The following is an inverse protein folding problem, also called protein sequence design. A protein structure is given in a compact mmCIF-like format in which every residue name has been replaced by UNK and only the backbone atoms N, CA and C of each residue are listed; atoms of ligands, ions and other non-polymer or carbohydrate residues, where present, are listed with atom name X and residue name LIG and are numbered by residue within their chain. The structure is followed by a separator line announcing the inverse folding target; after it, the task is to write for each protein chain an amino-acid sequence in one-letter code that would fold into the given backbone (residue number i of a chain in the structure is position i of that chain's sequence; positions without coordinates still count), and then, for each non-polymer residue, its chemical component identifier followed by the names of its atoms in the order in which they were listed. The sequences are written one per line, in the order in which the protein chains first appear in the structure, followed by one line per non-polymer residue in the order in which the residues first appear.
data_IF_392742880013
#
_entry.id   IF_392742880013
#
_cell.length_a   1.000
_cell.length_b   1.000
_cell.length_c   1.000
_cell.angle_alpha   90.00
_cell.angle_beta   90.00
_cell.angle_gamma   90.00
#
_symmetry.space_group_name_H-M   'P 1'
#
loop_
_entity.id
_entity.type
_entity.pdbx_description
1 polymer ?
#
# COMPACT_ATOMS: atom_id res chain seq x y z
N UNK A 1 -18.84 -6.16 15.84
CA UNK A 1 -19.37 -6.32 14.54
C UNK A 1 -18.28 -6.66 13.23
N UNK A 2 -18.58 -8.17 12.86
CA UNK A 2 -17.57 -8.34 11.94
C UNK A 2 -18.12 -8.20 10.57
N UNK A 3 -17.98 -6.61 10.18
CA UNK A 3 -18.12 -6.55 8.60
C UNK A 3 -17.29 -7.23 7.78
N UNK A 4 -17.86 -7.78 6.57
CA UNK A 4 -16.97 -8.80 5.61
C UNK A 4 -17.34 -7.10 4.03
N UNK A 5 -16.26 -8.00 3.32
CA UNK A 5 -15.82 -7.45 1.67
C UNK A 5 -15.90 -8.50 0.76
N UNK A 6 -16.69 -8.50 0.00
CA UNK A 6 -16.92 -9.05 -1.49
C UNK A 6 -16.48 -8.12 -2.32
N UNK A 7 -15.46 -8.90 -2.92
CA UNK A 7 -14.61 -8.09 -4.05
C UNK A 7 -14.88 -9.18 -5.70
N UNK A 8 -16.25 -8.68 -6.27
CA UNK A 8 -15.70 -9.46 -7.71
C UNK A 8 -14.75 -8.52 -8.68
N UNK A 9 -14.06 -8.98 -9.19
CA UNK A 9 -13.19 -8.27 -9.99
C UNK A 9 -13.19 -9.06 -11.14
N UNK A 10 -13.04 -7.68 -12.67
CA UNK A 10 -13.88 -7.73 -14.05
C UNK A 10 -15.14 -8.38 -14.31
N UNK A 11 -16.13 -8.08 -13.44
CA UNK A 11 -17.37 -8.39 -13.49
C UNK A 11 -17.68 -8.38 -14.93
N UNK A 12 -17.43 -7.52 -16.03
CA UNK A 12 -18.12 -7.58 -17.47
C UNK A 12 -17.31 -9.16 -17.95
N UNK A 13 -16.96 -9.80 -17.37
CA UNK A 13 -16.51 -11.41 -18.08
C UNK A 13 -16.99 -12.15 -17.65
N UNK A 14 -18.40 -11.61 -16.21
CA UNK A 14 -19.38 -12.57 -15.79
C UNK A 14 -19.96 -13.47 -16.48
N UNK A 15 -20.76 -14.60 -16.96
CA UNK A 15 -21.78 -15.64 -17.23
C UNK A 15 -23.31 -15.10 -16.41
N UNK A 16 -24.13 -15.32 -17.43
CA UNK A 16 -25.58 -15.01 -17.18
C UNK A 16 -26.35 -15.23 -15.78
N UNK A 17 -25.42 -16.75 -15.68
CA UNK A 17 -25.82 -17.12 -14.09
C UNK A 17 -25.51 -16.48 -13.22
N UNK A 18 -24.09 -15.71 -13.09
CA UNK A 18 -23.66 -14.85 -12.23
C UNK A 18 -24.36 -13.63 -12.11
N UNK A 19 -24.47 -13.31 -12.83
CA UNK A 19 -26.13 -11.90 -13.26
C UNK A 19 -26.78 -12.16 -12.32
N UNK A 20 -27.98 -12.94 -12.86
CA UNK A 20 -29.35 -12.88 -11.90
C UNK A 20 -28.69 -13.48 -10.15
N UNK A 21 -27.75 -13.94 -10.36
CA UNK A 21 -27.35 -14.42 -8.81
C UNK A 21 -27.19 -12.81 -8.12
N UNK A 22 -26.45 -12.28 -8.64
CA UNK A 22 -26.02 -11.00 -8.29
C UNK A 22 -27.28 -9.94 -8.10
N UNK A 23 -28.09 -9.95 -9.33
CA UNK A 23 -29.52 -9.09 -8.60
C UNK A 23 -29.99 -9.56 -7.75
N UNK A 24 -30.22 -10.65 -7.38
CA UNK A 24 -30.80 -11.44 -6.20
C UNK A 24 -30.41 -10.88 -4.91
N UNK A 25 -28.72 -11.11 -4.86
CA UNK A 25 -28.03 -10.78 -3.63
C UNK A 25 -28.15 -8.81 -3.42
N UNK A 26 -28.00 -8.27 -4.32
CA UNK A 26 -27.71 -6.96 -4.41
C UNK A 26 -29.12 -6.74 -3.73
N UNK A 27 -30.52 -7.32 -4.34
CA UNK A 27 -31.83 -6.92 -3.95
C UNK A 27 -32.14 -7.33 -2.05
N UNK A 28 -31.95 -8.63 -1.93
CA UNK A 28 -32.52 -9.17 -1.00
C UNK A 28 -31.42 -9.22 0.49
N UNK A 29 -30.00 -8.72 -0.13
CA UNK A 29 -29.07 -9.08 0.76
C UNK A 29 -28.94 -10.49 1.35
N UNK A 30 -29.61 -11.43 0.51
CA UNK A 30 -29.31 -12.95 1.02
C UNK A 30 -28.59 -13.81 -0.29
N UNK A 31 -28.19 -15.21 0.03
CA UNK A 31 -27.64 -15.94 -1.48
C UNK A 31 -28.42 -17.38 -0.98
N UNK A 32 -28.88 -17.67 -1.77
CA UNK A 32 -29.21 -19.18 -1.36
C UNK A 32 -28.51 -20.33 -2.14
N UNK A 33 -27.59 -20.82 -1.51
CA UNK A 33 -26.78 -21.57 -2.07
C UNK A 33 -27.30 -22.87 -2.78
N UNK A 34 -26.38 -24.27 -3.16
CA UNK A 34 -26.97 -25.00 -4.23
C UNK A 34 -27.43 -26.19 -2.92
N UNK A 35 -26.47 -26.23 -1.54
CA UNK A 35 -27.40 -27.49 -0.74
C UNK A 35 -28.35 -26.63 0.32
N UNK A 36 -29.18 -25.77 -0.33
CA UNK A 36 -30.58 -25.03 0.74
C UNK A 36 -29.74 -23.82 1.73
N UNK A 37 -28.50 -23.95 1.94
CA UNK A 37 -27.99 -23.08 2.54
C UNK A 37 -28.39 -21.48 2.56
N UNK A 38 -28.66 -20.75 3.41
CA UNK A 38 -28.84 -19.05 3.38
C UNK A 38 -27.82 -18.27 3.91
N UNK A 39 -26.86 -17.09 3.24
CA UNK A 39 -26.05 -16.83 2.98
C UNK A 39 -26.67 -15.53 3.60
N UNK A 40 -26.93 -14.70 4.59
CA UNK A 40 -27.09 -13.47 5.02
C UNK A 40 -25.64 -12.35 4.56
N UNK A 41 -26.00 -11.44 3.89
CA UNK A 41 -24.97 -10.60 3.39
C UNK A 41 -25.19 -8.50 3.69
N UNK A 42 -26.37 -8.84 4.88
CA UNK A 42 -27.14 -8.06 5.51
C UNK A 42 -25.67 -6.71 5.72
N UNK A 43 -24.46 -7.43 6.34
CA UNK A 43 -23.09 -7.04 6.78
C UNK A 43 -22.09 -6.91 6.00
N UNK A 44 -21.98 -6.95 4.72
CA UNK A 44 -21.14 -7.06 3.77
C UNK A 44 -21.14 -5.65 3.12
N UNK A 45 -20.06 -5.15 2.80
CA UNK A 45 -19.86 -4.28 1.60
C UNK A 45 -19.62 -5.05 0.24
N UNK A 46 -19.78 -4.64 -0.83
CA UNK A 46 -19.55 -5.75 -2.15
C UNK A 46 -19.26 -4.52 -3.19
N UNK A 47 -17.76 -5.31 -3.49
CA UNK A 47 -17.03 -4.12 -4.52
C UNK A 47 -17.11 -4.79 -5.65
N UNK A 48 -17.31 -4.14 -6.88
CA UNK A 48 -17.49 -4.87 -8.13
C UNK A 48 -16.43 -4.00 -9.15
N UNK A 49 -15.92 -4.31 -9.92
CA UNK A 49 -14.15 -3.70 -10.51
C UNK A 49 -15.05 -4.19 -11.86
N UNK A 50 -14.46 -3.02 -13.18
CA UNK A 50 -14.42 -3.44 -14.17
C UNK A 50 -13.79 -2.82 -15.02
N UNK A 51 -13.27 -3.36 -16.29
CA UNK A 51 -12.30 -3.01 -17.40
C UNK A 51 -12.77 -1.98 -17.90
N UNK A 52 -14.22 -1.63 -18.21
CA UNK A 52 -15.11 -0.88 -19.15
C UNK A 52 -14.25 0.63 -19.68
N UNK A 53 -14.57 0.44 -20.82
CA UNK A 53 -14.37 2.15 -21.18
C UNK A 53 -12.66 2.56 -21.16
N UNK A 54 -12.06 1.49 -20.51
CA UNK A 54 -10.52 1.98 -20.67
C UNK A 54 -9.99 2.04 -21.89
N UNK A 55 -10.10 1.63 -22.70
CA UNK A 55 -9.37 1.86 -24.00
C UNK A 55 -10.16 3.23 -24.71
N UNK A 56 -11.53 3.59 -24.69
CA UNK A 56 -12.08 4.74 -25.17
C UNK A 56 -11.57 6.02 -24.25
N UNK A 57 -11.01 5.56 -22.57
CA UNK A 57 -10.18 6.85 -21.61
C UNK A 57 -8.90 6.83 -22.60
N UNK A 58 -8.04 5.36 -22.76
CA UNK A 58 -6.88 6.10 -22.97
C UNK A 58 -6.84 6.52 -24.30
N UNK A 59 -7.69 6.28 -24.95
CA UNK A 59 -7.60 7.21 -26.76
C UNK A 59 -7.61 8.92 -26.17
N UNK A 60 -8.71 8.94 -25.50
CA UNK A 60 -9.12 9.87 -24.97
C UNK A 60 -7.87 10.89 -24.19
N UNK A 61 -7.16 10.24 -23.37
CA UNK A 61 -6.01 10.92 -23.00
C UNK A 61 -4.85 11.10 -24.12
N UNK A 62 -5.23 11.03 -25.33
CA UNK A 62 -3.62 10.57 -26.42
C UNK A 62 -3.97 11.41 -27.18
N UNK A 63 -4.88 12.44 -26.49
CA UNK A 63 -5.77 13.16 -27.71
C UNK A 63 -6.43 13.10 -29.29
N UNK A 64 -7.29 13.27 -29.53
CA UNK A 64 -8.03 12.10 -30.93
C UNK A 64 -7.83 12.96 -31.94
N UNK A 65 -7.56 12.52 -33.33
CA UNK A 65 -7.15 12.87 -34.26
C UNK A 65 -8.05 14.17 -34.16
N UNK A 66 -7.67 15.68 -34.50
CA UNK A 66 -8.05 16.92 -34.90
C UNK A 66 -7.84 17.64 -33.91
N UNK A 67 -7.70 17.67 -32.67
CA UNK A 67 -7.77 19.00 -31.38
C UNK A 67 -6.24 18.57 -31.21
N UNK A 68 -5.43 19.56 -31.81
CA UNK A 68 -3.24 19.95 -30.95
C UNK A 68 -4.20 20.67 -29.85
N UNK A 69 -4.17 20.45 -28.80
CA UNK A 69 -4.15 21.15 -27.50
C UNK A 69 -3.06 21.54 -26.91
N UNK A 70 -2.41 22.82 -26.78
CA UNK A 70 -1.24 22.96 -25.88
C UNK A 70 -1.31 22.35 -24.94
N UNK A 71 0.31 21.70 -24.70
CA UNK A 71 0.57 21.09 -23.80
C UNK A 71 0.27 21.34 -22.19
N UNK A 72 0.13 22.88 -22.21
CA UNK A 72 0.05 23.26 -21.03
C UNK A 72 -1.21 24.08 -20.15
N UNK A 73 -2.15 23.27 -20.76
CA UNK A 73 -3.48 23.81 -20.44
C UNK A 73 -4.21 22.90 -19.54
N UNK A 74 -4.88 23.17 -18.24
CA UNK A 74 -5.84 22.22 -17.31
C UNK A 74 -6.99 21.65 -18.26
N UNK A 75 -7.19 20.81 -18.76
CA UNK A 75 -8.19 20.54 -20.02
C UNK A 75 -9.60 20.84 -19.21
N UNK A 76 -10.06 21.98 -19.05
CA UNK A 76 -11.42 21.78 -18.31
C UNK A 76 -12.31 20.66 -18.89
N UNK A 77 -13.02 19.86 -18.21
CA UNK A 77 -14.01 18.77 -18.79
C UNK A 77 -13.63 17.69 -19.19
N UNK A 78 -11.83 17.41 -18.85
CA UNK A 78 -11.58 15.99 -19.39
C UNK A 78 -11.82 14.79 -18.15
N UNK A 79 -11.64 14.81 -16.67
CA UNK A 79 -12.60 14.32 -15.78
C UNK A 79 -13.95 13.96 -16.30
N UNK A 80 -14.95 14.87 -16.63
CA UNK A 80 -16.36 14.86 -16.48
C UNK A 80 -16.67 13.91 -18.29
N UNK A 81 -15.63 14.20 -19.04
CA UNK A 81 -15.45 13.67 -20.33
C UNK A 81 -15.46 11.89 -19.65
N UNK A 82 -14.26 11.97 -19.03
CA UNK A 82 -13.63 10.29 -18.31
C UNK A 82 -15.16 10.01 -18.10
N UNK A 83 -15.34 10.19 -16.85
CA UNK A 83 -16.55 10.11 -16.40
C UNK A 83 -17.81 9.69 -16.93
N UNK A 84 -18.24 10.15 -17.84
CA UNK A 84 -19.24 9.75 -19.19
C UNK A 84 -19.10 8.77 -19.81
N UNK A 85 -17.69 8.75 -20.43
CA UNK A 85 -17.32 7.60 -21.76
C UNK A 85 -17.36 6.04 -20.36
N UNK A 86 -17.02 6.01 -19.18
CA UNK A 86 -16.82 5.17 -18.61
C UNK A 86 -18.34 4.88 -18.11
N UNK A 87 -19.26 5.81 -17.74
CA UNK A 87 -20.68 5.42 -17.85
C UNK A 87 -21.32 5.09 -18.72
N UNK A 88 -21.11 5.28 -19.36
CA UNK A 88 -21.73 5.08 -21.35
C UNK A 88 -21.13 3.58 -21.72
N UNK A 89 -20.12 3.13 -21.47
CA UNK A 89 -19.56 1.90 -21.45
C UNK A 89 -19.92 0.75 -20.88
N UNK A 90 -20.07 0.94 -19.23
CA UNK A 90 -21.17 0.69 -18.48
C UNK A 90 -22.35 0.19 -18.91
N UNK A 91 -23.31 1.11 -19.09
CA UNK A 91 -24.98 1.09 -19.64
C UNK A 91 -24.70 0.52 -20.74
N UNK A 92 -23.80 0.21 -21.61
CA UNK A 92 -23.63 -0.85 -22.71
C UNK A 92 -23.56 -2.28 -22.35
N UNK A 93 -22.86 -2.49 -21.56
CA UNK A 93 -22.72 -3.80 -21.24
C UNK A 93 -23.74 -4.08 -19.98
N UNK A 94 -23.93 -3.43 -19.02
CA UNK A 94 -24.50 -4.25 -18.08
C UNK A 94 -26.09 -3.37 -18.34
N UNK A 95 -27.04 -4.28 -17.58
CA UNK A 95 -28.59 -3.89 -17.72
C UNK A 95 -28.92 -2.37 -16.82
N UNK A 96 -30.01 -1.97 -17.18
CA UNK A 96 -30.66 -0.66 -16.54
C UNK A 96 -30.62 -1.20 -14.68
N UNK A 97 -31.61 -2.41 -14.72
CA UNK A 97 -31.76 -3.22 -13.57
C UNK A 97 -31.04 -3.16 -12.54
N UNK A 98 -29.22 -3.45 -13.35
CA UNK A 98 -28.41 -3.86 -12.86
C UNK A 98 -27.72 -2.80 -11.91
N UNK A 99 -27.44 -1.39 -12.99
CA UNK A 99 -27.25 0.00 -12.74
C UNK A 99 -27.92 0.32 -11.76
N UNK A 100 -29.10 0.27 -11.33
CA UNK A 100 -30.08 0.88 -10.25
C UNK A 100 -29.79 0.61 -8.96
N UNK A 101 -29.00 -0.96 -8.79
CA UNK A 101 -28.82 -1.42 -8.03
C UNK A 101 -27.54 -1.00 -7.06
N UNK A 102 -26.90 -0.45 -7.76
CA UNK A 102 -25.70 -0.20 -7.27
C UNK A 102 -25.81 1.75 -6.26
N UNK A 103 -25.23 1.46 -5.32
CA UNK A 103 -25.23 2.37 -4.30
C UNK A 103 -24.54 3.68 -5.21
N UNK A 104 -23.44 3.06 -5.33
CA UNK A 104 -22.39 4.62 -5.96
C UNK A 104 -21.39 3.70 -7.05
N UNK A 105 -21.30 4.09 -7.94
CA UNK A 105 -20.07 4.00 -9.36
C UNK A 105 -19.45 5.04 -9.49
N UNK A 106 -18.07 4.80 -9.23
CA UNK A 106 -16.72 5.28 -8.70
C UNK A 106 -16.28 5.18 -10.46
N UNK A 107 -15.53 6.29 -10.91
CA UNK A 107 -14.89 6.28 -12.08
C UNK A 107 -13.57 6.85 -11.74
N UNK A 108 -12.52 5.02 -12.15
CA UNK A 108 -11.05 5.90 -12.02
C UNK A 108 -10.43 6.37 -13.22
N UNK A 109 -9.84 7.74 -12.43
CA UNK A 109 -9.50 8.58 -13.14
C UNK A 109 -7.60 8.11 -13.80
N UNK A 110 -7.30 7.61 -15.20
CA UNK A 110 -5.72 7.83 -15.12
C UNK A 110 -4.93 9.03 -14.33
N UNK A 111 -4.10 7.93 -13.93
CA UNK A 111 -2.91 8.69 -13.25
C UNK A 111 -1.59 9.61 -13.73
N UNK A 112 -2.25 10.80 -12.70
CA UNK A 112 -1.07 12.06 -13.59
C UNK A 112 0.37 11.42 -12.71
N UNK A 113 1.42 12.63 -13.14
CA UNK A 113 2.41 11.97 -13.17
C UNK A 113 2.72 12.47 -11.75
N UNK A 114 2.41 13.57 -11.17
CA UNK A 114 2.64 13.40 -9.80
C UNK A 114 1.63 12.62 -8.85
N UNK A 115 0.94 11.77 -9.18
CA UNK A 115 0.58 10.35 -8.40
C UNK A 115 1.21 9.21 -8.83
N UNK A 116 1.82 9.33 -9.93
CA UNK A 116 2.33 7.99 -10.10
C UNK A 116 3.96 8.52 -9.16
N UNK A 117 4.58 9.56 -9.00
CA UNK A 117 5.85 9.84 -7.95
C UNK A 117 4.82 9.58 -6.68
N UNK A 118 3.81 9.42 -5.98
CA UNK A 118 3.59 8.69 -5.11
C UNK A 118 2.76 7.85 -4.94
N UNK A 119 2.61 7.12 -5.91
CA UNK A 119 2.96 5.48 -6.19
C UNK A 119 3.95 4.74 -5.82
N UNK A 120 5.20 5.32 -6.89
CA UNK A 120 6.75 5.71 -6.49
C UNK A 120 6.68 5.26 -5.27
N UNK A 121 6.68 6.04 -4.21
CA UNK A 121 7.07 6.55 -2.68
C UNK A 121 6.24 5.08 -1.73
N UNK A 122 5.13 4.96 -2.31
CA UNK A 122 4.42 3.88 -1.52
C UNK A 122 5.40 2.36 -1.94
N UNK A 123 5.22 2.16 -3.07
CA UNK A 123 6.14 0.87 -3.58
C UNK A 123 7.56 0.76 -3.06
N UNK A 124 8.18 2.36 -2.83
CA UNK A 124 10.21 2.38 -2.66
C UNK A 124 9.55 2.39 -0.72
N UNK A 125 8.60 2.96 0.03
CA UNK A 125 8.48 2.56 1.05
C UNK A 125 8.00 1.07 1.80
N UNK A 126 7.20 0.13 0.94
CA UNK A 126 6.71 -0.97 1.34
C UNK A 126 8.48 -2.00 1.01
N UNK A 127 9.29 -1.10 -0.02
CA UNK A 127 10.91 -2.56 -0.09
C UNK A 127 10.88 -2.09 1.13
N UNK A 128 11.54 -0.67 1.41
CA UNK A 128 12.31 -0.08 2.97
C UNK A 128 11.46 -0.61 4.12
N UNK A 129 10.59 -1.13 4.34
CA UNK A 129 9.90 -1.86 5.51
C UNK A 129 10.54 -3.16 5.42
N UNK A 130 10.07 -4.00 4.19
CA UNK A 130 10.39 -4.81 4.28
C UNK A 130 12.37 -5.29 4.39
N UNK A 131 13.28 -4.70 4.04
CA UNK A 131 14.20 -4.61 4.66
C UNK A 131 14.47 -4.47 5.94
N UNK A 132 13.65 -3.56 6.45
CA UNK A 132 13.95 -3.49 8.18
C UNK A 132 13.46 -4.68 8.94
N UNK A 133 12.33 -5.17 8.33
CA UNK A 133 11.49 -6.56 8.80
C UNK A 133 13.01 -7.49 9.09
N UNK A 134 13.83 -7.54 8.53
CA UNK A 134 14.65 -8.63 7.91
C UNK A 134 16.06 -8.90 9.18
N UNK A 135 15.87 -10.06 9.65
CA UNK A 135 16.76 -10.27 11.28
C UNK A 135 17.94 -9.79 10.93
N UNK A 136 18.51 -10.06 9.54
CA UNK A 136 20.11 -9.71 9.65
C UNK A 136 20.27 -8.24 8.41
N UNK A 137 20.78 -7.40 8.61
CA UNK A 137 21.50 -6.45 7.44
C UNK A 137 20.54 -5.59 7.25
N UNK A 138 19.46 -4.58 8.33
CA UNK A 138 18.74 -4.19 8.26
C UNK A 138 19.56 -2.72 7.74
N UNK A 139 19.50 -2.21 6.86
CA UNK A 139 20.11 -1.07 6.58
C UNK A 139 18.85 0.07 5.67
N UNK A 140 18.90 0.99 5.32
CA UNK A 140 18.41 2.53 4.67
C UNK A 140 18.65 2.57 3.85
N UNK A 141 17.96 2.76 2.54
CA UNK A 141 18.15 3.07 0.67
C UNK A 141 17.29 4.34 1.04
N UNK A 142 18.08 4.96 0.31
CA UNK A 142 17.44 6.55 -0.28
C UNK A 142 17.63 6.18 -2.39
N UNK A 143 16.67 6.68 -2.68
CA UNK A 143 16.40 7.26 -4.27
C UNK A 143 16.67 7.78 -4.62
N UNK A 144 17.84 8.65 -5.36
CA UNK A 144 17.82 9.87 -5.72
C UNK A 144 16.79 10.34 -6.83
N UNK A 145 16.33 11.65 -7.20
CA UNK A 145 15.26 11.89 -7.96
C UNK A 145 15.80 11.52 -9.54
N UNK A 146 16.60 11.78 -9.99
CA UNK A 146 16.86 11.05 -11.47
C UNK A 146 16.76 9.10 -11.67
N UNK A 147 17.24 8.66 -10.05
CA UNK A 147 17.18 7.37 -9.91
C UNK A 147 15.11 7.23 -10.27
N UNK A 148 14.47 7.99 -9.45
CA UNK A 148 13.10 7.81 -9.60
C UNK A 148 12.66 7.98 -10.66
N UNK A 149 13.18 8.94 -12.07
CA UNK A 149 12.21 9.45 -12.63
C UNK A 149 12.80 8.33 -13.85
N UNK A 150 14.22 7.55 -14.09
CA UNK A 150 14.17 6.45 -14.04
C UNK A 150 13.22 4.84 -13.99
N UNK A 151 13.15 4.74 -13.05
CA UNK A 151 12.08 3.71 -12.69
C UNK A 151 10.50 4.28 -13.01
N UNK A 152 9.95 5.28 -12.89
CA UNK A 152 8.77 5.80 -13.46
C UNK A 152 8.57 5.74 -14.97
N UNK A 153 10.07 6.08 -15.58
CA UNK A 153 9.95 6.03 -17.20
C UNK A 153 10.29 4.41 -17.64
N UNK A 154 10.76 3.25 -16.90
CA UNK A 154 10.51 2.20 -16.92
C UNK A 154 9.54 1.26 -16.18
N UNK A 155 8.51 1.94 -15.54
CA UNK A 155 7.90 0.88 -14.76
C UNK A 155 6.66 1.55 -15.17
N UNK A 156 6.33 2.77 -16.11
CA UNK A 156 4.97 3.22 -16.09
C UNK A 156 4.75 3.19 -17.89
N UNK A 157 3.72 3.06 -18.64
CA UNK A 157 2.80 2.77 -19.41
C UNK A 157 1.72 3.28 -19.30
N UNK A 158 1.46 4.63 -20.31
CA UNK A 158 0.53 5.35 -21.10
C UNK A 158 -1.07 4.21 -20.81
N UNK A 159 -1.10 3.31 -21.14
CA UNK A 159 -1.69 2.38 -21.10
C UNK A 159 -2.92 1.40 -20.18
N UNK A 160 -1.07 0.77 -19.28
CA UNK A 160 -0.80 -0.08 -18.41
C UNK A 160 -0.85 0.58 -17.24
N UNK A 161 -0.95 1.90 -16.98
CA UNK A 161 -0.35 2.49 -15.73
C UNK A 161 0.93 2.24 -15.21
N UNK A 162 0.62 2.29 -13.67
CA UNK A 162 1.60 1.87 -12.56
C UNK A 162 1.85 0.19 -12.06
N UNK A 163 0.91 -0.77 -13.33
CA UNK A 163 0.99 -1.81 -13.17
C UNK A 163 2.46 -2.23 -13.53
N UNK A 164 3.63 -2.10 -14.28
CA UNK A 164 4.77 -2.52 -14.17
C UNK A 164 5.56 -1.67 -13.72
N UNK A 165 5.61 -0.82 -12.53
CA UNK A 165 5.51 -0.56 -11.83
C UNK A 165 6.78 -0.60 -10.60
N UNK A 166 6.00 -2.02 -9.83
CA UNK A 166 6.46 -2.85 -9.16
C UNK A 166 7.36 -3.52 -9.70
N UNK A 167 7.44 -4.36 -11.09
CA UNK A 167 8.37 -5.29 -11.65
C UNK A 167 9.53 -4.25 -11.82
N UNK A 168 9.37 -3.25 -12.13
CA UNK A 168 10.78 -2.49 -12.32
C UNK A 168 11.50 -2.32 -11.25
N UNK A 169 11.03 -1.95 -10.21
CA UNK A 169 11.31 -1.71 -8.74
C UNK A 169 12.30 -2.90 -8.02
N UNK A 170 11.29 -4.50 -8.52
CA UNK A 170 11.69 -5.43 -8.00
C UNK A 170 13.01 -5.81 -8.67
N UNK A 171 13.02 -5.47 -10.10
CA UNK A 171 14.19 -5.71 -11.10
C UNK A 171 15.32 -4.86 -11.12
N UNK A 172 15.19 -3.41 -10.72
CA UNK A 172 16.39 -2.54 -10.70
C UNK A 172 16.70 -1.97 -9.43
N UNK A 173 15.75 -2.36 -8.11
CA UNK A 173 16.40 -1.56 -7.00
C UNK A 173 16.15 -3.29 -5.83
N UNK A 174 15.54 -4.13 -5.95
CA UNK A 174 15.13 -5.25 -4.91
C UNK A 174 16.55 -6.37 -5.24
N UNK A 175 16.16 -7.12 -6.34
CA UNK A 175 17.33 -7.67 -6.56
C UNK A 175 18.59 -7.31 -6.61
N UNK A 176 19.13 -5.99 -7.06
CA UNK A 176 20.47 -5.35 -6.42
C UNK A 176 20.82 -5.57 -5.33
N UNK A 177 19.98 -4.80 -4.26
CA UNK A 177 20.40 -4.69 -3.08
C UNK A 177 20.67 -5.97 -2.14
N UNK A 178 19.70 -7.03 -2.41
CA UNK A 178 19.53 -8.48 -1.97
C UNK A 178 21.28 -8.71 -2.39
N UNK A 179 21.49 -8.82 -3.81
CA UNK A 179 23.17 -9.05 -4.51
C UNK A 179 23.80 -8.31 -3.08
N UNK A 180 23.67 -6.92 -2.87
CA UNK A 180 24.87 -6.25 -2.48
C UNK A 180 24.74 -6.60 -0.85
N UNK A 181 23.80 -7.03 -0.40
CA UNK A 181 23.41 -7.73 1.24
C UNK A 181 24.37 -9.53 1.26
N UNK A 182 23.51 -9.94 0.12
CA UNK A 182 24.12 -11.50 -0.13
C UNK A 182 25.85 -11.65 0.00
N UNK A 183 26.21 -10.77 -0.76
CA UNK A 183 28.01 -10.53 -0.88
C UNK A 183 28.53 -9.39 -0.05
N UNK A 184 27.91 -9.22 1.51
CA UNK A 184 28.38 -8.53 2.22
C UNK A 184 28.72 -7.00 2.23
N UNK A 185 28.08 -6.22 0.85
CA UNK A 185 29.08 -4.86 0.49
C UNK A 185 28.21 -3.97 0.90
N UNK A 186 26.93 -4.38 1.81
CA UNK A 186 25.82 -3.60 2.76
C UNK A 186 25.73 -3.77 3.78
N UNK A 187 25.94 -3.76 4.83
CA UNK A 187 26.15 -3.97 6.08
C UNK A 187 24.76 -3.72 7.34
N UNK A 188 24.57 -4.09 8.49
CA UNK A 188 23.81 -3.60 9.45
C UNK A 188 23.79 -1.60 9.82
N UNK A 189 22.89 -1.03 9.47
CA UNK A 189 23.18 0.68 10.00
C UNK A 189 23.48 0.91 8.42
N UNK A 190 24.02 0.83 7.47
CA UNK A 190 24.30 1.35 6.35
C UNK A 190 22.93 2.49 5.52
N UNK A 191 23.51 3.13 4.89
CA UNK A 191 22.57 4.02 3.92
C UNK A 191 23.48 3.74 2.81
N UNK A 192 22.36 3.56 1.89
CA UNK A 192 23.01 3.09 0.43
C UNK A 192 22.09 4.08 -0.32
N UNK A 193 22.59 4.97 -1.45
CA UNK A 193 22.21 6.05 -2.14
C UNK A 193 22.14 5.35 -3.71
N UNK A 194 20.72 5.45 -4.15
CA UNK A 194 20.18 4.78 -5.51
C UNK A 194 20.41 5.70 -6.54
N UNK A 195 21.34 5.85 -7.81
CA UNK A 195 21.21 6.81 -8.39
C UNK A 195 20.94 6.01 -9.83
N UNK A 196 20.94 7.39 -11.12
CA UNK A 196 20.95 6.99 -11.95
C UNK A 196 22.08 7.53 -12.67
N UNK A 197 22.76 6.50 -13.59
CA UNK A 197 23.81 6.95 -14.08
C UNK A 197 23.55 6.86 -15.59
N UNK A 198 24.15 7.87 -16.31
CA UNK A 198 23.13 8.31 -17.76
C UNK A 198 24.29 7.86 -18.80
N UNK A 199 25.75 7.63 -18.41
CA UNK A 199 26.62 6.79 -19.20
C UNK A 199 26.70 5.76 -19.22
N UNK A 200 26.13 4.65 -18.18
CA UNK A 200 26.15 3.48 -18.24
C UNK A 200 24.53 2.46 -18.10
N UNK A 201 24.03 3.46 -18.33
CA UNK A 201 21.94 3.33 -18.32
C UNK A 201 21.59 2.44 -17.69
N UNK A 202 22.27 2.69 -16.53
CA UNK A 202 21.82 1.56 -15.21
C UNK A 202 21.84 2.48 -13.69
N UNK A 203 21.22 1.60 -12.69
CA UNK A 203 21.16 2.41 -11.64
C UNK A 203 22.46 1.82 -10.60
N UNK A 204 22.96 3.01 -9.91
CA UNK A 204 24.54 2.79 -9.35
C UNK A 204 23.90 2.82 -7.97
N UNK A 205 24.61 1.81 -7.18
CA UNK A 205 24.23 1.95 -5.53
C UNK A 205 26.06 2.12 -4.76
N UNK A 206 25.91 3.23 -3.87
CA UNK A 206 26.37 3.76 -3.53
C UNK A 206 26.28 3.94 -1.90
N UNK A 207 27.07 3.32 -1.14
CA UNK A 207 27.20 3.55 0.40
C UNK A 207 27.99 4.95 0.73
N UNK A 208 27.06 5.61 1.32
CA UNK A 208 27.03 6.96 1.88
C UNK A 208 27.21 7.19 3.41
N UNK A 209 26.96 6.33 4.21
CA UNK A 209 27.01 5.84 5.27
C UNK A 209 27.52 4.89 6.11
N UNK A 210 28.27 4.42 7.14
CA UNK A 210 28.30 3.44 7.84
C UNK A 210 28.16 3.68 9.52
N UNK A 211 26.80 3.08 9.78
CA UNK A 211 26.66 2.86 11.30
C UNK A 211 25.25 4.29 11.75
N UNK A 212 24.13 4.39 10.13
CA UNK A 212 23.60 5.91 10.66
C UNK A 212 22.62 5.52 11.47
N UNK A 213 22.17 3.63 11.64
CA UNK A 213 21.11 3.37 12.32
C UNK A 213 21.70 3.07 13.70
N UNK A 214 23.20 2.77 13.82
CA UNK A 214 23.60 2.51 15.12
C UNK A 214 23.61 3.66 15.73
N UNK A 215 24.11 4.70 15.47
CA UNK A 215 24.05 6.07 15.91
C UNK A 215 23.07 6.88 16.46
N UNK A 216 21.98 6.78 15.64
CA UNK A 216 20.66 7.35 16.30
C UNK A 216 20.45 6.76 17.41
N UNK A 217 20.47 5.35 17.70
CA UNK A 217 19.60 4.66 18.67
C UNK A 217 20.47 5.25 19.77
N UNK A 218 22.16 5.03 19.62
CA UNK A 218 22.65 5.13 21.34
C UNK A 218 22.48 6.49 21.50
N UNK A 219 22.23 7.55 20.59
CA UNK A 219 22.32 9.15 21.12
C UNK A 219 20.98 9.44 21.93
N UNK A 220 19.90 8.32 22.26
CA UNK A 220 18.79 8.59 23.15
C UNK A 220 19.08 8.70 24.80
N UNK A 221 20.75 8.85 24.91
CA UNK A 221 21.23 9.61 26.49
C UNK A 221 21.82 10.37 26.24
N UNK A 222 21.09 11.78 26.64
CA UNK A 222 21.49 12.61 27.30
C UNK A 222 22.55 13.74 26.95
N UNK A 223 22.32 14.76 25.69
CA UNK A 223 22.69 15.98 25.93
C UNK A 223 22.24 16.93 26.27
N UNK A 224 22.99 17.78 26.69
CA UNK A 224 22.70 18.91 27.69
C UNK A 224 22.03 20.19 27.12
N UNK A 225 20.63 20.74 26.97
CA UNK A 225 20.47 21.71 26.28
C UNK A 225 21.12 22.75 27.53
N UNK A 226 22.44 23.63 26.55
CA UNK A 226 23.21 24.95 27.32
C UNK A 226 22.45 25.64 26.31
N UNK A 227 21.24 26.52 27.71
CA UNK A 227 20.72 28.10 27.41
C UNK A 227 21.62 28.99 27.12
N UNK A 228 21.54 29.88 26.00
CA UNK A 228 21.68 31.20 26.11
C UNK A 228 20.31 32.46 26.07
N UNK A 229 20.29 33.32 27.11
CA UNK A 229 19.02 34.61 27.14
C UNK A 229 19.63 35.00 26.22
N UNK A 230 18.60 36.60 26.04
CA UNK A 230 17.48 36.80 26.52
C UNK A 230 16.61 38.11 25.73
N UNK A 231 15.48 38.50 25.92
CA UNK A 231 14.70 39.58 25.15
C UNK A 231 13.59 38.83 24.18
N UNK A 232 12.43 39.53 24.90
CA UNK A 232 11.76 40.37 25.45
C UNK A 232 10.72 39.88 26.01
N UNK A 233 10.33 40.22 27.24
CA UNK A 233 9.24 39.63 27.66
C UNK A 233 7.82 39.37 27.50
N UNK A 234 7.14 38.46 28.23
CA UNK A 234 5.79 38.76 28.91
C UNK A 234 5.27 37.84 29.86
N UNK A 235 5.14 37.59 31.22
CA UNK A 235 5.17 36.70 32.18
C UNK A 235 3.43 35.87 32.15
N UNK A 236 3.63 34.59 31.98
CA UNK A 236 3.02 33.91 32.77
C UNK A 236 3.04 32.67 33.32
N UNK A 237 2.62 32.37 34.64
CA UNK A 237 2.95 30.79 35.68
C UNK A 237 2.55 29.42 35.25
N UNK A 238 3.06 28.88 35.73
CA UNK A 238 2.41 27.88 35.71
C UNK A 238 2.76 26.61 36.99
N UNK A 239 2.06 26.58 37.40
CA UNK A 239 1.85 25.75 38.91
C UNK A 239 3.19 24.21 39.00
N UNK A 240 3.82 24.48 40.36
CA UNK A 240 4.63 23.53 40.54
C UNK A 240 4.01 21.60 41.06
N UNK A 241 5.00 21.16 39.86
CA UNK A 241 5.07 19.40 40.29
C UNK A 241 5.15 19.37 41.35
N UNK A 242 4.07 18.35 42.50
CA UNK A 242 4.88 17.29 43.89
C UNK A 242 5.20 16.42 43.63
N UNK A 243 6.88 16.88 44.44
CA UNK A 243 7.44 15.03 44.13
C UNK A 243 6.55 14.30 45.25
N UNK A 244 6.16 12.84 45.03
CA UNK A 244 6.23 11.79 45.60
C UNK A 244 7.10 10.64 45.73
N UNK A 245 8.45 10.51 45.92
CA UNK A 245 9.40 9.53 46.24
C UNK A 245 9.26 8.15 46.84
N UNK A 246 9.25 6.71 46.60
CA UNK A 246 9.69 5.64 47.55
C UNK A 246 8.72 5.61 48.63
N UNK A 247 8.69 3.99 48.72
CA UNK A 247 8.62 2.86 50.03
C UNK A 247 7.97 1.74 49.46
N UNK A 248 9.37 0.70 48.90
CA UNK A 248 8.84 -0.80 49.51
C UNK A 248 7.99 -1.29 50.30
N UNK A 249 7.16 -2.34 50.08
CA UNK A 249 7.72 -4.04 50.43
C UNK A 249 6.68 -4.88 50.54
N UNK A 250 7.30 -5.74 50.12
CA UNK A 250 6.29 -7.51 50.44
C UNK A 250 5.44 -7.99 49.09
N UNK A 251 5.79 -8.92 48.82
CA UNK A 251 5.88 -10.39 48.77
C UNK A 251 4.32 -11.09 48.78
N UNK A 252 3.74 -11.56 47.90
CA UNK A 252 3.30 -13.16 48.34
C UNK A 252 3.06 -13.88 46.96
N UNK A 253 3.88 -15.04 46.81
CA UNK A 253 3.16 -16.12 45.58
C UNK A 253 1.78 -16.58 46.46
N UNK A 254 0.97 -17.75 45.09
CA UNK A 254 1.18 -18.81 45.50
C UNK A 254 1.01 -20.16 44.24
N UNK A 255 2.27 -21.08 44.10
CA UNK A 255 1.72 -22.16 44.75
C UNK A 255 0.92 -22.53 43.15
N UNK A 256 1.99 -23.39 41.83
CA UNK A 256 2.57 -24.70 42.48
C UNK A 256 1.65 -26.05 42.20
N UNK A 257 1.59 -26.31 40.91
CA UNK A 257 1.26 -27.69 40.34
C UNK A 257 2.36 -28.48 39.98
N UNK A 258 2.60 -29.77 40.02
CA UNK A 258 3.26 -30.80 40.15
C UNK A 258 3.12 -31.98 39.75
N UNK A 259 3.19 -32.91 39.19
CA UNK A 259 3.03 -34.40 38.90
C UNK A 259 1.26 -35.11 38.55
N UNK A 260 1.24 -36.01 38.03
CA UNK A 260 1.99 -37.43 36.75
C UNK A 260 1.40 -38.28 36.41
N UNK A 261 2.03 -39.21 35.39
CA UNK A 261 1.40 -39.71 33.99
C UNK A 261 0.61 -40.82 34.45
N UNK A 262 -0.34 -41.78 34.01
CA UNK A 262 -0.63 -42.76 33.62
C UNK A 262 -0.52 -43.71 32.15
N UNK A 263 0.01 -44.60 32.21
CA UNK A 263 -0.26 -45.86 31.16
C UNK A 263 -1.35 -46.54 30.62
N UNK A 264 -1.18 -46.65 29.54
CA UNK A 264 -1.12 -48.07 28.56
C UNK A 264 -2.83 -48.72 28.85
N UNK A 265 -3.19 -49.08 27.13
CA UNK A 265 -3.62 -50.57 26.96
C UNK A 265 -3.91 -50.57 25.53
N UNK A 266 -3.18 -51.13 24.44
CA UNK A 266 -3.22 -52.08 23.70
C UNK A 266 -4.73 -52.67 23.26
N UNK A 267 -4.47 -52.43 21.81
CA UNK A 267 -4.56 -53.60 20.69
C UNK A 267 -5.75 -54.44 20.02
N UNK A 268 -6.11 -54.46 19.03
CA UNK A 268 -6.70 -55.59 18.52
C UNK A 268 -8.34 -55.37 17.95
N UNK A 269 -9.00 -55.53 16.95
CA UNK A 269 -9.25 -56.50 16.10
C UNK A 269 -10.15 -56.10 15.18
N UNK A 270 -9.14 -57.14 13.73
CA UNK A 270 -10.43 -56.90 12.13
C UNK A 270 -10.35 -55.94 11.65
#
# INVERSE_FOLDING_TARGET
MKLSFLLFDEIEKASDALWQLLLGMLDKATLTLGDNRKVDLSQTVIFLTSNLGGGEIAELMQGGMGFVQPKDKPVTGLDEKVERTAVEAARRKFSPEFMNRLDKVVVFHPLRREQLQEVLNIELGQVQQRVLDTAKGQFLFRVTDTGREFLLKEGTDQRYGARHLKRAIERHVVYPLANLLATDQVSLGDLVRIDWDESHKQLTFVREGEGALVQAATQGGGSKVTAVEAKDGKSAETPTETTVDDRKSRVAQPGGGSAAPAQGRKKQDR
#
